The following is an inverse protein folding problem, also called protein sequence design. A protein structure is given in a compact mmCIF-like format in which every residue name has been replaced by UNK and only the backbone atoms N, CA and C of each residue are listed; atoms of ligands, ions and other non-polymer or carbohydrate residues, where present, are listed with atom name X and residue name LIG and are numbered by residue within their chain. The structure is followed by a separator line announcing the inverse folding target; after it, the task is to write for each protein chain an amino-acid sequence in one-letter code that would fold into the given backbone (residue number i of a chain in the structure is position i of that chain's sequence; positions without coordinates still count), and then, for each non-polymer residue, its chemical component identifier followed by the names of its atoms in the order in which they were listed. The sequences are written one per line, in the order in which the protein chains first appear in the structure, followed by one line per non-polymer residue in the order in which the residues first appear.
data_IF_600811299479
#
_entry.id   IF_600811299479
#
_cell.length_a   1.000
_cell.length_b   1.000
_cell.length_c   1.000
_cell.angle_alpha   90.00
_cell.angle_beta   90.00
_cell.angle_gamma   90.00
#
_symmetry.space_group_name_H-M   'P 1'
#
loop_
_entity.id
_entity.type
_entity.pdbx_description
1 polymer ?
#
# COMPACT_ATOMS: atom_id res chain seq x y z
N UNK A 1 -13.08 -11.81 7.68
CA UNK A 1 -12.24 -12.25 9.26
C UNK A 1 -12.39 -10.19 10.44
N UNK A 2 -11.71 -9.53 9.79
CA UNK A 2 -11.34 -8.52 10.45
C UNK A 2 -11.65 -7.15 9.72
N UNK A 3 -12.92 -7.18 8.76
CA UNK A 3 -13.58 -6.38 8.36
C UNK A 3 -14.37 -5.15 9.59
N UNK A 4 -14.25 -4.10 9.33
CA UNK A 4 -14.30 -3.11 10.46
C UNK A 4 -14.16 -2.96 11.80
N UNK A 5 -12.92 -3.28 11.67
CA UNK A 5 -12.35 -3.42 12.89
C UNK A 5 -11.44 -2.26 13.34
N UNK A 6 -11.27 -0.97 14.38
CA UNK A 6 -10.73 0.19 14.88
C UNK A 6 -9.37 0.11 14.53
N UNK A 7 -8.41 0.93 13.23
CA UNK A 7 -7.63 0.80 13.51
C UNK A 7 -7.02 -0.38 12.29
N UNK A 8 -7.70 -1.11 11.93
CA UNK A 8 -7.04 -2.28 10.91
C UNK A 8 -7.65 -2.15 10.21
N UNK A 9 -6.64 -2.14 8.58
CA UNK A 9 -7.19 -2.40 7.15
C UNK A 9 -6.99 -3.87 6.66
N UNK A 10 -7.57 -3.91 5.63
CA UNK A 10 -7.20 -5.33 4.95
C UNK A 10 -7.49 -5.23 3.51
N UNK A 11 -6.23 -5.89 3.11
CA UNK A 11 -6.65 -6.10 1.18
C UNK A 11 -6.24 -7.13 1.01
N UNK A 12 -6.66 -8.40 0.81
CA UNK A 12 -6.25 -9.44 0.57
C UNK A 12 -5.98 -10.16 2.30
N UNK A 13 -4.27 -10.79 1.43
CA UNK A 13 -3.43 -11.46 2.70
C UNK A 13 -2.69 -10.23 3.07
N UNK A 14 -2.93 -8.58 2.99
CA UNK A 14 -1.71 -7.67 3.29
C UNK A 14 -2.86 -7.18 4.31
N UNK A 15 -2.82 -6.98 5.77
CA UNK A 15 -2.96 -6.28 7.01
C UNK A 15 -2.24 -5.07 7.59
N UNK A 16 -2.80 -4.21 7.95
CA UNK A 16 -2.08 -2.98 8.11
C UNK A 16 -2.78 -2.86 9.53
N UNK A 17 -2.16 -2.62 10.72
CA UNK A 17 -2.75 -1.82 12.01
C UNK A 17 -2.28 -0.57 12.35
N UNK A 18 -3.27 0.33 12.72
CA UNK A 18 -2.86 1.59 13.63
C UNK A 18 -2.98 1.89 14.24
N UNK A 19 -2.93 3.21 15.37
CA UNK A 19 -3.32 3.65 16.84
C UNK A 19 -3.42 4.95 16.36
N UNK A 20 -3.95 6.12 17.56
CA UNK A 20 -3.69 6.97 17.66
C UNK A 20 -2.57 7.51 18.47
N UNK A 21 -2.19 6.36 19.21
CA UNK A 21 -0.85 6.82 20.16
C UNK A 21 -0.21 4.91 20.48
N UNK A 22 0.74 4.82 21.05
CA UNK A 22 1.48 3.63 20.95
C UNK A 22 0.15 2.19 21.96
N UNK A 23 -0.23 2.31 22.85
CA UNK A 23 -1.08 1.84 24.28
C UNK A 23 -2.63 1.74 22.36
N UNK A 24 -3.15 2.30 22.28
CA UNK A 24 -4.10 2.02 21.63
C UNK A 24 -3.25 1.05 20.07
N UNK A 25 -2.46 1.65 19.75
CA UNK A 25 -1.73 0.36 18.65
C UNK A 25 -1.32 -0.91 19.27
N UNK A 26 -0.86 -1.27 20.02
CA UNK A 26 -0.27 -2.36 20.61
C UNK A 26 -2.08 -3.18 21.05
N UNK A 27 -2.95 -2.82 21.67
CA UNK A 27 -3.79 -2.94 21.31
C UNK A 27 -4.79 -3.54 20.75
N UNK A 28 -4.78 -3.00 19.49
CA UNK A 28 -5.56 -3.09 18.25
C UNK A 28 -4.41 -4.40 17.62
N UNK A 29 -3.31 -4.37 17.83
CA UNK A 29 -2.41 -5.60 17.64
C UNK A 29 -2.67 -6.69 18.01
N UNK A 30 -2.27 -6.82 19.43
CA UNK A 30 -2.98 -7.65 20.25
C UNK A 30 -4.19 -8.61 19.93
N UNK A 31 -5.20 -7.77 19.63
CA UNK A 31 -6.64 -8.03 18.98
C UNK A 31 -6.73 -8.92 17.73
N UNK A 32 -6.12 -7.86 16.75
CA UNK A 32 -5.95 -8.36 15.18
C UNK A 32 -5.37 -9.96 15.23
N UNK A 33 -4.11 -10.30 15.71
CA UNK A 33 -3.72 -11.61 16.26
C UNK A 33 -4.55 -12.19 16.73
N UNK A 34 -5.06 -12.23 17.88
CA UNK A 34 -5.98 -13.62 18.21
C UNK A 34 -7.41 -13.49 17.46
N UNK A 35 -7.64 -12.27 16.65
CA UNK A 35 -8.90 -12.72 16.11
C UNK A 35 -7.74 -13.60 14.81
N UNK A 36 -7.28 -13.79 14.48
CA UNK A 36 -6.23 -14.80 12.95
C UNK A 36 -6.29 -15.74 14.24
N UNK A 37 -6.05 -16.01 14.83
CA UNK A 37 -5.79 -17.46 15.65
C UNK A 37 -6.89 -18.35 15.95
N UNK A 38 -7.88 -17.46 16.49
CA UNK A 38 -9.11 -17.63 16.68
C UNK A 38 -9.90 -18.17 14.99
N UNK A 39 -9.84 -17.73 13.77
CA UNK A 39 -10.09 -18.15 12.77
C UNK A 39 -9.44 -19.09 12.26
N UNK A 40 -7.63 -20.09 12.66
CA UNK A 40 -6.89 -20.91 12.17
C UNK A 40 -5.75 -19.81 11.13
N UNK A 41 -6.61 -18.64 11.09
CA UNK A 41 -5.07 -18.14 10.17
C UNK A 41 -3.63 -17.91 10.76
N UNK A 42 -2.49 -17.66 9.78
CA UNK A 42 -1.54 -17.61 10.51
C UNK A 42 -0.71 -16.43 10.00
N UNK A 43 0.39 -15.61 10.63
CA UNK A 43 1.23 -14.81 10.08
C UNK A 43 2.88 -14.96 9.87
N UNK A 44 3.01 -14.83 8.69
CA UNK A 44 4.53 -15.07 8.42
C UNK A 44 5.37 -13.81 9.21
N UNK A 45 6.28 -14.35 10.18
CA UNK A 45 6.83 -13.27 10.81
C UNK A 45 7.73 -12.73 10.27
N UNK A 46 8.39 -13.16 9.45
CA UNK A 46 9.69 -13.18 8.88
C UNK A 46 8.97 -12.05 7.54
N UNK A 47 7.95 -12.21 7.43
CA UNK A 47 7.27 -10.92 6.57
C UNK A 47 6.56 -9.99 7.35
N UNK A 48 6.50 -9.76 8.69
CA UNK A 48 5.98 -8.73 9.23
C UNK A 48 6.65 -7.51 9.56
N UNK A 49 6.31 -6.44 9.79
CA UNK A 49 6.98 -4.86 10.13
C UNK A 49 5.96 -5.18 11.27
N UNK A 50 6.77 -4.29 12.47
CA UNK A 50 6.35 -3.58 13.38
C UNK A 50 6.63 -2.21 14.42
N UNK A 51 5.96 -1.46 14.55
CA UNK A 51 5.85 -0.09 15.22
C UNK A 51 6.89 0.73 14.38
N UNK A 52 6.88 0.51 13.03
CA UNK A 52 7.46 1.18 11.87
C UNK A 52 7.19 3.17 12.23
N UNK A 53 7.64 3.91 11.59
CA UNK A 53 7.22 5.53 11.34
C UNK A 53 6.48 5.17 10.06
N UNK A 54 7.12 4.78 9.13
CA UNK A 54 6.58 4.22 7.89
C UNK A 54 6.55 3.27 7.20
N UNK A 55 5.79 2.62 6.76
CA UNK A 55 5.66 0.98 6.16
C UNK A 55 5.18 1.01 4.94
N UNK A 56 5.80 0.64 3.60
CA UNK A 56 5.04 -0.09 2.23
C UNK A 56 3.68 -0.75 2.86
N UNK A 57 2.69 -0.43 1.91
CA UNK A 57 1.25 -0.89 2.23
C UNK A 57 0.91 -1.07 0.90
N UNK A 58 0.67 -1.95 -0.24
CA UNK A 58 -0.18 -1.97 -1.12
C UNK A 58 0.62 -0.71 -2.20
N UNK A 59 1.95 -1.19 -2.60
CA UNK A 59 2.84 -0.60 -3.67
C UNK A 59 2.64 1.18 -2.81
N UNK A 60 2.59 1.76 -1.94
CA UNK A 60 2.38 2.73 -1.29
C UNK A 60 3.01 2.94 0.27
N UNK A 61 4.08 4.30 0.31
CA UNK A 61 4.32 4.33 1.83
C UNK A 61 3.67 4.83 2.72
N UNK A 62 3.43 4.32 3.56
CA UNK A 62 2.78 5.34 4.66
C UNK A 62 3.22 5.70 5.92
N UNK A 63 2.84 6.75 6.25
CA UNK A 63 3.94 7.71 7.66
C UNK A 63 2.69 8.37 8.21
N UNK A 64 3.12 9.13 9.31
CA UNK A 64 2.82 10.76 9.58
C UNK A 64 2.20 11.70 8.98
N UNK A 65 3.06 11.99 7.51
CA UNK A 65 2.78 13.09 6.83
C UNK A 65 1.52 12.54 5.96
N UNK A 66 1.87 11.06 5.52
CA UNK A 66 -0.04 10.63 4.87
C UNK A 66 0.88 9.41 3.93
N UNK A 67 0.05 9.71 2.96
CA UNK A 67 0.45 8.66 2.10
C UNK A 67 1.33 9.28 0.54
N UNK A 68 2.97 8.34 0.38
CA UNK A 68 3.56 8.96 -0.64
C UNK A 68 3.41 7.52 -1.41
N UNK A 69 4.08 7.81 -2.83
CA UNK A 69 4.62 7.18 -3.86
C UNK A 69 5.58 6.67 -2.90
N UNK A 70 5.89 4.78 -3.49
CA UNK A 70 6.76 3.61 -3.41
C UNK A 70 7.79 4.25 -4.38
N UNK A 71 9.00 4.55 -3.74
CA UNK A 71 10.27 5.22 -4.51
C UNK A 71 10.52 3.80 -5.82
N UNK A 72 10.90 2.86 -5.70
CA UNK A 72 11.47 2.00 -6.59
C UNK A 72 10.09 1.80 -7.73
N UNK A 73 8.80 2.12 -7.33
CA UNK A 73 7.75 1.95 -8.42
C UNK A 73 7.69 3.31 -9.27
N UNK A 74 8.34 4.31 -8.55
CA UNK A 74 8.73 6.23 -9.05
C UNK A 74 9.90 6.00 -10.30
N UNK A 75 11.01 4.98 -9.74
CA UNK A 75 11.48 4.70 -10.45
C UNK A 75 11.83 4.52 -11.92
N UNK A 76 10.89 2.98 -11.66
CA UNK A 76 10.24 1.80 -12.57
C UNK A 76 9.61 2.80 -13.85
N UNK A 77 8.56 4.08 -14.01
CA UNK A 77 8.53 4.79 -14.57
C UNK A 77 9.16 5.78 -14.95
N UNK A 78 10.47 6.25 -14.61
CA UNK A 78 11.13 7.39 -14.74
C UNK A 78 12.11 6.54 -15.98
N UNK A 79 12.74 5.60 -15.38
CA UNK A 79 13.47 4.49 -16.61
C UNK A 79 12.80 3.74 -17.72
N UNK A 80 11.26 3.59 -17.54
CA UNK A 80 10.72 2.73 -18.89
C UNK A 80 11.59 3.56 -20.00
N UNK A 81 11.44 2.96 -21.11
CA UNK A 81 11.98 2.77 -21.93
C UNK A 81 10.45 2.94 -23.36
N UNK A 82 10.59 3.95 -24.49
CA UNK A 82 9.85 4.44 -24.63
C UNK A 82 8.70 3.02 -25.84
N UNK A 83 7.38 3.01 -25.09
CA UNK A 83 6.57 1.87 -25.47
C UNK A 83 6.39 2.06 -27.20
N UNK A 84 7.25 0.81 -27.93
CA UNK A 84 7.36 0.77 -29.38
C UNK A 84 5.74 -0.16 -30.20
N UNK A 85 4.70 -0.29 -29.04
CA UNK A 85 3.85 -1.13 -29.99
C UNK A 85 2.47 -0.62 -28.85
N UNK A 86 1.00 -0.79 -29.36
CA UNK A 86 0.06 -1.09 -28.60
C UNK A 86 -0.27 -1.74 -27.42
N UNK A 87 0.41 -2.47 -27.39
CA UNK A 87 0.33 -3.07 -25.96
C UNK A 87 0.79 -2.48 -25.07
N UNK A 88 2.56 -2.53 -25.16
CA UNK A 88 3.43 -1.62 -24.15
C UNK A 88 3.00 -0.08 -23.57
N UNK A 89 2.62 0.57 -24.65
CA UNK A 89 1.79 1.60 -24.27
C UNK A 89 0.80 1.62 -23.14
N UNK A 90 -0.60 0.48 -23.58
CA UNK A 90 -1.35 0.40 -22.70
C UNK A 90 -0.94 -0.28 -21.35
N UNK A 91 0.08 -1.13 -21.44
CA UNK A 91 0.48 -1.11 -19.99
C UNK A 91 1.48 -0.06 -19.19
N UNK A 92 2.04 0.51 -20.04
CA UNK A 92 2.74 2.09 -19.65
C UNK A 92 1.52 3.03 -18.80
N UNK A 93 0.67 3.31 -19.74
CA UNK A 93 -0.56 4.09 -19.51
C UNK A 93 -1.34 3.56 -17.73
N UNK A 94 -1.47 2.24 -17.89
CA UNK A 94 -2.60 2.03 -16.87
C UNK A 94 -1.19 1.62 -15.44
N UNK A 95 0.22 2.06 -15.41
CA UNK A 95 0.97 2.09 -14.50
C UNK A 95 0.68 3.75 -14.11
N UNK A 96 0.72 4.37 -15.15
CA UNK A 96 0.67 5.88 -14.76
C UNK A 96 -1.00 6.31 -14.14
N UNK A 97 -2.15 5.97 -14.27
CA UNK A 97 -3.00 5.67 -14.00
C UNK A 97 -3.25 5.35 -12.64
N UNK A 98 -2.31 4.34 -12.16
CA UNK A 98 -1.99 3.74 -10.85
C UNK A 98 -1.56 4.98 -9.79
N UNK A 99 -1.08 5.87 -10.64
CA UNK A 99 -0.09 6.77 -9.43
C UNK A 99 -0.78 8.17 -9.76
N UNK A 100 -2.03 8.30 -10.89
CA UNK A 100 -2.53 9.11 -11.06
C UNK A 100 -3.20 10.40 -10.25
N UNK A 101 -2.72 10.00 -8.90
CA UNK A 101 -3.68 10.53 -7.80
C UNK A 101 -2.58 11.66 -7.79
N UNK A 102 -1.22 11.20 -7.46
CA UNK A 102 -0.02 12.02 -7.50
C UNK A 102 0.37 12.94 -8.53
N UNK A 103 -0.24 12.63 -9.58
CA UNK A 103 0.54 13.59 -10.43
C UNK A 103 -0.42 14.73 -11.24
N UNK A 104 -0.51 15.85 -11.18
CA UNK A 104 -0.98 16.84 -11.30
C UNK A 104 -1.72 17.07 -12.93
N UNK A 105 -2.93 16.81 -13.32
CA UNK A 105 -3.20 16.98 -14.32
C UNK A 105 -3.03 15.83 -15.53
N UNK A 106 -3.27 14.78 -15.06
CA UNK A 106 -2.43 13.35 -15.83
C UNK A 106 -2.93 13.17 -16.88
N UNK A 107 -4.57 13.63 -16.84
CA UNK A 107 -5.53 13.71 -18.07
C UNK A 107 -5.45 14.32 -19.25
N UNK A 108 -4.93 15.61 -18.70
CA UNK A 108 -3.93 16.89 -19.95
C UNK A 108 -2.46 16.03 -20.47
N UNK A 109 -1.60 15.60 -19.69
CA UNK A 109 -0.77 15.44 -19.92
C UNK A 109 -0.56 13.99 -21.12
N UNK A 110 -1.70 13.44 -21.11
CA UNK A 110 -1.88 11.84 -21.31
C UNK A 110 -2.74 12.70 -22.58
N UNK A 111 -3.12 13.57 -23.17
CA UNK A 111 -3.94 13.91 -24.04
C UNK A 111 -2.61 13.85 -25.06
N UNK A 112 -3.45 12.60 -26.84
CA UNK A 112 -2.58 12.64 -27.45
C UNK A 112 -2.18 14.04 -28.68
#
# INVERSE_FOLDING_TARGET
ILCGWPGVQCYLDDILVTGRNEEDHLKNLEATLQRLEEYGLRVRKDKCEFFQPSVEYLGHIIDAAGLHQAPAKVKAIVEAPPPRNVSQLRSFLGLLNYYGKFISQLAKLLKP
#
